data_IF_380497404605
#
_entry.id   IF_380497404605
#
_cell.length_a   1.000
_cell.length_b   1.000
_cell.length_c   1.000
_cell.angle_alpha   90.00
_cell.angle_beta   90.00
_cell.angle_gamma   90.00
#
_symmetry.space_group_name_H-M   'P 1'
#
loop_
_entity.id
_entity.type
_entity.pdbx_description
1 polymer ?
#
# COMPACT_ATOMS: atom_id res chain seq x y z
N UNK A 1 0.50 -20.93 -43.30
CA UNK A 1 -0.45 -20.93 -42.65
C UNK A 1 0.38 -21.57 -40.85
N UNK A 2 0.47 -21.13 -39.82
CA UNK A 2 0.93 -21.72 -38.51
C UNK A 2 1.51 -22.68 -38.01
N UNK A 3 2.45 -22.04 -37.73
CA UNK A 3 3.72 -22.19 -37.13
C UNK A 3 3.28 -22.71 -35.20
N UNK A 4 3.25 -23.93 -35.19
CA UNK A 4 2.67 -23.83 -33.81
C UNK A 4 4.17 -24.48 -32.77
N UNK A 5 4.65 -23.07 -32.34
CA UNK A 5 5.47 -23.42 -31.32
C UNK A 5 5.09 -23.37 -29.64
N UNK A 6 5.18 -24.87 -29.03
CA UNK A 6 4.92 -24.77 -27.65
C UNK A 6 6.20 -24.98 -26.69
N UNK A 7 6.31 -23.31 -26.30
CA UNK A 7 7.58 -23.92 -25.18
C UNK A 7 6.81 -22.36 -24.09
N UNK A 8 6.45 -23.47 -23.05
CA UNK A 8 6.80 -22.84 -21.59
C UNK A 8 6.84 -24.01 -20.58
N UNK A 9 7.73 -24.27 -20.17
CA UNK A 9 8.88 -24.39 -19.11
C UNK A 9 9.17 -23.36 -18.16
N UNK A 10 8.58 -23.53 -17.42
CA UNK A 10 9.11 -22.76 -15.65
C UNK A 10 8.21 -23.46 -14.74
N UNK A 11 8.59 -23.84 -13.82
CA UNK A 11 8.71 -24.85 -12.59
C UNK A 11 8.87 -23.46 -11.86
N UNK A 12 8.51 -24.19 -10.21
CA UNK A 12 8.53 -23.20 -9.48
C UNK A 12 7.01 -22.34 -8.43
N UNK A 13 6.18 -23.37 -7.60
CA UNK A 13 5.56 -22.30 -6.98
C UNK A 13 5.03 -23.62 -5.34
N UNK A 14 5.99 -24.42 -4.99
CA UNK A 14 6.30 -25.02 -3.77
C UNK A 14 5.82 -23.97 -2.90
N UNK A 15 4.72 -22.90 -2.66
CA UNK A 15 4.60 -21.85 -1.57
C UNK A 15 4.19 -22.82 -0.51
N UNK A 16 5.32 -23.26 0.05
CA UNK A 16 4.91 -23.68 1.65
C UNK A 16 5.04 -23.16 2.26
N UNK A 17 3.27 -23.16 3.22
CA UNK A 17 2.80 -22.64 4.21
C UNK A 17 3.33 -22.99 5.63
N UNK A 18 4.95 -22.17 5.79
CA UNK A 18 5.02 -22.64 7.24
C UNK A 18 4.13 -21.25 7.36
N UNK A 19 3.61 -21.69 7.92
CA UNK A 19 3.05 -21.29 9.33
C UNK A 19 3.57 -20.68 10.51
N UNK A 20 4.61 -19.46 9.87
CA UNK A 20 4.98 -19.15 11.59
C UNK A 20 3.91 -18.85 12.29
N UNK A 21 3.64 -19.16 13.80
CA UNK A 21 2.94 -18.01 14.57
C UNK A 21 3.02 -16.45 14.75
N UNK A 22 2.24 -16.49 13.14
CA UNK A 22 1.94 -14.81 13.12
C UNK A 22 1.15 -14.60 14.66
N UNK A 23 1.65 -13.90 15.05
CA UNK A 23 0.72 -12.74 16.59
C UNK A 23 -0.51 -12.20 15.45
N UNK A 24 -1.42 -12.76 15.91
CA UNK A 24 -2.75 -12.33 15.16
C UNK A 24 -2.57 -10.81 14.81
N UNK A 25 -2.44 -10.52 13.32
CA UNK A 25 -2.19 -8.55 13.45
C UNK A 25 -3.65 -8.09 13.32
N UNK A 26 -3.58 -7.18 14.42
CA UNK A 26 -4.50 -6.44 14.41
C UNK A 26 -5.11 -5.73 13.68
N UNK A 27 -6.41 -5.82 12.92
CA UNK A 27 -6.81 -5.48 11.43
C UNK A 27 -6.86 -3.86 11.64
N UNK A 28 -5.68 -3.05 11.02
CA UNK A 28 -5.54 -1.82 11.62
C UNK A 28 -5.96 -1.20 10.73
N UNK A 29 -7.61 -0.18 10.61
CA UNK A 29 -7.66 1.02 9.66
C UNK A 29 -7.27 2.17 9.15
N UNK A 30 -6.33 2.77 9.27
CA UNK A 30 -6.12 4.29 8.71
C UNK A 30 -6.89 4.81 7.85
N UNK A 31 -7.56 6.21 8.58
CA UNK A 31 -8.25 7.47 7.50
C UNK A 31 -7.09 8.60 7.69
N UNK A 32 -7.07 8.25 6.32
CA UNK A 32 -6.35 9.96 5.86
C UNK A 32 -7.01 11.03 5.01
N UNK A 33 -7.43 12.04 5.37
CA UNK A 33 -7.96 12.75 4.65
C UNK A 33 -7.39 12.94 3.02
N UNK A 34 -8.46 12.91 1.75
CA UNK A 34 -7.80 13.24 0.84
C UNK A 34 -8.41 14.71 0.14
N UNK A 35 -8.97 15.81 1.43
CA UNK A 35 -8.98 16.71 1.04
C UNK A 35 -8.22 17.55 0.55
N UNK A 36 -8.06 18.48 -0.55
CA UNK A 36 -7.16 19.58 -0.92
C UNK A 36 -5.78 18.95 -1.37
N UNK A 37 -5.91 17.25 -1.43
CA UNK A 37 -4.70 16.73 -2.67
C UNK A 37 -5.40 16.72 -4.23
N UNK A 38 -4.44 17.49 -4.53
CA UNK A 38 -3.79 16.83 -6.47
C UNK A 38 -3.49 15.66 -6.44
N UNK A 39 -4.11 14.57 -7.37
CA UNK A 39 -3.28 13.57 -7.37
C UNK A 39 -3.05 13.32 -8.55
N UNK A 40 -3.12 14.14 -9.49
CA UNK A 40 -2.17 14.61 -10.97
C UNK A 40 -0.74 15.45 -10.84
N UNK A 41 -0.92 15.99 -9.58
CA UNK A 41 0.72 16.80 -9.15
C UNK A 41 1.64 15.56 -8.05
N UNK A 42 2.42 15.18 -8.49
CA UNK A 42 4.23 14.48 -7.96
C UNK A 42 3.96 15.48 -6.65
N UNK A 43 4.13 15.97 -6.82
CA UNK A 43 4.46 17.04 -5.22
C UNK A 43 3.20 17.03 -4.30
N UNK A 44 1.93 17.31 -4.36
CA UNK A 44 0.59 17.04 -3.44
C UNK A 44 0.66 15.69 -3.33
N UNK A 45 0.76 14.67 -4.26
CA UNK A 45 1.17 12.65 -3.86
C UNK A 45 2.22 12.85 -2.60
N UNK A 46 3.56 13.47 -2.63
CA UNK A 46 4.46 12.96 -1.76
C UNK A 46 4.16 13.51 -0.51
N UNK A 47 3.28 14.83 -0.61
CA UNK A 47 2.53 15.20 0.74
C UNK A 47 2.03 14.25 1.12
N UNK A 48 0.64 14.03 0.23
CA UNK A 48 0.05 12.87 1.18
C UNK A 48 0.33 11.43 1.54
N UNK A 49 1.43 10.96 1.02
CA UNK A 49 1.91 9.97 1.10
C UNK A 49 3.29 9.91 2.41
N UNK A 50 3.53 11.09 3.02
CA UNK A 50 4.09 11.60 3.96
C UNK A 50 3.00 11.85 5.40
N UNK A 51 1.60 12.25 5.22
CA UNK A 51 0.80 12.53 5.84
C UNK A 51 0.06 10.66 6.53
N UNK A 52 0.32 9.77 5.26
CA UNK A 52 -0.39 8.55 5.62
C UNK A 52 0.36 7.59 6.59
N UNK A 53 1.89 7.52 6.01
CA UNK A 53 3.00 7.43 6.63
C UNK A 53 2.85 7.43 8.37
N UNK A 54 3.10 8.95 8.57
CA UNK A 54 2.97 9.32 10.12
C UNK A 54 1.55 8.80 10.56
N UNK A 55 0.38 8.69 9.63
CA UNK A 55 -0.72 8.09 11.05
C UNK A 55 -0.26 6.58 11.08
N UNK A 56 0.26 5.97 9.77
CA UNK A 56 0.88 4.35 10.03
C UNK A 56 1.75 4.30 11.03
N UNK A 57 2.54 5.20 11.06
CA UNK A 57 3.71 4.97 12.76
C UNK A 57 2.69 4.80 13.69
N UNK A 58 1.98 6.35 13.98
CA UNK A 58 1.07 6.26 15.53
C UNK A 58 0.35 4.60 15.18
N UNK A 59 -0.21 4.28 14.28
CA UNK A 59 -0.90 3.10 14.55
C UNK A 59 -0.39 1.71 13.99
N UNK A 60 0.86 1.56 13.95
CA UNK A 60 1.66 0.42 13.65
C UNK A 60 2.26 0.65 14.73
N UNK A 61 3.19 1.57 15.77
CA UNK A 61 3.96 1.92 17.03
C UNK A 61 3.20 2.50 17.98
N UNK A 62 1.77 2.02 18.41
CA UNK A 62 1.42 2.77 19.53
C UNK A 62 2.30 3.08 20.85
N UNK A 63 2.55 4.13 20.76
CA UNK A 63 3.60 4.67 22.11
C UNK A 63 2.94 4.65 23.32
N UNK A 64 1.75 4.82 23.37
CA UNK A 64 1.14 5.22 24.49
C UNK A 64 0.40 4.28 25.27
N UNK A 65 0.15 2.51 24.75
CA UNK A 65 0.05 1.36 25.47
C UNK A 65 0.73 1.11 26.51
N UNK A 66 0.53 0.90 27.81
CA UNK A 66 1.14 0.19 29.06
C UNK A 66 1.36 -0.95 28.87
N UNK A 67 3.16 -1.15 28.54
CA UNK A 67 3.64 -2.47 28.19
C UNK A 67 3.34 -2.92 26.65
N UNK A 68 3.68 -1.75 25.58
CA UNK A 68 3.98 -1.47 24.04
C UNK A 68 5.31 -2.23 24.22
N UNK A 69 5.58 -3.21 23.43
CA UNK A 69 6.50 -3.08 22.45
C UNK A 69 7.52 -1.57 21.90
N UNK A 70 8.13 -1.06 22.63
CA UNK A 70 9.06 -0.01 21.64
C UNK A 70 9.76 -0.21 20.27
N UNK A 71 9.72 -1.68 19.78
CA UNK A 71 10.10 -2.32 18.38
C UNK A 71 9.50 -1.19 17.56
N UNK A 72 9.64 -1.19 16.43
CA UNK A 72 9.04 -0.68 15.02
C UNK A 72 8.41 -1.94 14.58
N UNK A 73 7.19 -2.16 14.56
CA UNK A 73 6.28 -2.90 13.41
C UNK A 73 6.80 -2.56 12.33
N UNK A 74 7.69 -2.58 11.71
CA UNK A 74 8.28 -2.74 10.02
C UNK A 74 7.33 -3.31 9.11
N UNK A 75 7.00 -4.49 9.43
CA UNK A 75 6.04 -5.10 8.93
C UNK A 75 4.28 -4.90 8.42
N UNK A 76 3.78 -4.05 9.58
CA UNK A 76 2.28 -3.12 9.72
C UNK A 76 3.09 -2.21 8.63
N UNK A 77 4.30 -1.26 9.37
CA UNK A 77 4.67 0.00 8.00
C UNK A 77 4.67 -0.39 6.59
N UNK A 78 5.57 -1.85 5.96
CA UNK A 78 5.12 -2.04 4.90
C UNK A 78 4.06 -2.57 4.46
N UNK A 79 2.88 -3.07 4.71
CA UNK A 79 1.91 -3.49 4.67
C UNK A 79 0.81 -2.44 4.03
N UNK A 80 1.03 -0.98 5.07
CA UNK A 80 0.11 0.02 5.21
C UNK A 80 0.76 0.92 3.99
N UNK A 81 2.18 1.15 3.51
CA UNK A 81 2.92 1.64 1.95
C UNK A 81 2.10 0.79 1.18
N UNK A 82 1.92 -0.53 0.88
CA UNK A 82 1.52 -1.12 0.11
C UNK A 82 0.31 -0.83 -0.37
N UNK A 83 -0.19 -0.84 0.45
CA UNK A 83 -1.91 -0.51 0.57
C UNK A 83 -2.31 0.75 -0.06
N UNK A 84 -1.16 1.50 0.48
CA UNK A 84 -1.05 3.57 0.00
C UNK A 84 -1.00 3.24 -1.68
N UNK A 85 0.30 2.95 -2.16
CA UNK A 85 0.54 3.07 -3.39
C UNK A 85 -0.82 2.86 -4.13
N UNK A 86 -1.17 1.47 -3.78
CA UNK A 86 -2.37 1.00 -4.99
C UNK A 86 -3.75 1.83 -4.90
N UNK A 87 -3.92 2.34 -3.46
CA UNK A 87 -4.67 3.31 -3.27
C UNK A 87 -4.60 4.77 -3.67
N UNK A 88 -3.85 5.10 -4.09
CA UNK A 88 -2.61 6.50 -4.85
C UNK A 88 -2.94 6.20 -6.08
N UNK A 89 -2.38 4.88 -6.53
CA UNK A 89 -2.77 4.73 -8.41
C UNK A 89 -4.30 4.79 -8.46
N UNK A 90 -5.12 4.16 -7.69
CA UNK A 90 -6.93 4.29 -8.00
C UNK A 90 -7.23 5.54 -7.71
N UNK A 91 -6.35 6.33 -7.25
CA UNK A 91 -6.90 8.03 -6.87
C UNK A 91 -6.59 8.68 -8.46
N UNK A 92 -4.87 8.25 -8.31
CA UNK A 92 -4.54 9.34 -9.89
C UNK A 92 -5.58 8.24 -11.04
N UNK A 93 -5.61 7.53 -11.26
CA UNK A 93 -6.17 6.91 -12.57
C UNK A 93 -7.79 7.46 -12.77
N UNK A 94 -8.39 7.85 -11.87
CA UNK A 94 -9.55 8.54 -11.23
C UNK A 94 -9.37 10.10 -11.76
N UNK A 95 -8.63 10.72 -11.38
CA UNK A 95 -8.07 11.91 -11.66
C UNK A 95 -8.52 11.81 -13.37
N UNK A 96 -6.86 11.21 -13.53
CA UNK A 96 -7.10 11.43 -15.46
C UNK A 96 -8.21 11.07 -15.83
N UNK A 97 -9.02 10.35 -15.19
CA UNK A 97 -10.49 10.61 -15.86
C UNK A 97 -11.27 11.96 -16.27
N UNK A 98 -10.98 13.03 -15.16
CA UNK A 98 -11.68 13.84 -15.45
C UNK A 98 -11.08 15.10 -15.79
N UNK A 99 -10.02 14.96 -16.72
CA UNK A 99 -9.89 16.04 -17.56
C UNK A 99 -10.13 15.35 -18.64
N UNK A 100 -11.15 16.96 -18.95
CA UNK A 100 -11.84 16.30 -19.97
C UNK A 100 -10.95 17.77 -21.21
N UNK A 101 -10.23 17.27 -22.07
CA UNK A 101 -9.83 18.34 -23.55
C UNK A 101 -11.05 19.29 -23.05
N UNK A 102 -10.94 20.52 -23.37
CA UNK A 102 -11.31 22.06 -23.96
C UNK A 102 -10.18 22.29 -24.98
N UNK A 103 -11.16 21.69 -26.21
CA UNK A 103 -10.49 22.58 -27.40
C UNK A 103 -10.83 24.07 -27.90
#
# INVERSE_FOLDING_TARGET
MKIVSAAIIAAALVAGSTGAYAKSRENVAVRVSTAGVDFSDPASVAKFRARVAKAAEATCNPGDRIGADMSPDFACRKSMAQVTEVRIAQLSGKSDSRMANVD
#
